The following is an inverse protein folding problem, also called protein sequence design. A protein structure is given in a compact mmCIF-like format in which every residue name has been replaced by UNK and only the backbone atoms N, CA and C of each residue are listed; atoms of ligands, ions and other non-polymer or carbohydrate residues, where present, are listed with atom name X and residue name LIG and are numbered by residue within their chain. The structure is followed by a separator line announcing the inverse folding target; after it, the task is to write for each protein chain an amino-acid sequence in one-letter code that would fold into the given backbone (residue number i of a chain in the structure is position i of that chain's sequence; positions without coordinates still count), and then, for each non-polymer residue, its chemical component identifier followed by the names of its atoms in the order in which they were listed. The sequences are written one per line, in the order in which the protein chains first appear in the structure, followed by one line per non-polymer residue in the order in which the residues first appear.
data_IF_480811308670
#
_entry.id   IF_480811308670
#
_cell.length_a   1.000
_cell.length_b   1.000
_cell.length_c   1.000
_cell.angle_alpha   90.00
_cell.angle_beta   90.00
_cell.angle_gamma   90.00
#
_symmetry.space_group_name_H-M   'P 1'
#
loop_
_entity.id
_entity.type
_entity.pdbx_description
1 polymer ?
#
# COMPACT_ATOMS: atom_id res chain seq x y z
N UNK A 1 31.31 12.28 -6.28
CA UNK A 1 30.30 10.85 -6.02
C UNK A 1 30.08 10.45 -5.23
N UNK A 2 28.90 10.43 -4.40
CA UNK A 2 29.43 10.05 -2.92
C UNK A 2 28.36 8.70 -2.72
N UNK A 3 29.80 7.26 -3.37
CA UNK A 3 28.75 6.00 -2.78
C UNK A 3 28.56 5.59 -1.47
N UNK A 4 27.29 6.14 -1.15
CA UNK A 4 26.95 5.65 0.73
C UNK A 4 26.67 4.54 -0.01
N UNK A 5 27.63 3.39 0.23
CA UNK A 5 27.58 2.21 0.73
C UNK A 5 27.25 1.49 2.05
N UNK A 6 26.31 1.11 2.42
CA UNK A 6 25.81 0.56 3.86
C UNK A 6 27.26 0.23 4.56
N UNK A 7 27.54 0.49 5.45
CA UNK A 7 29.12 -0.58 5.84
C UNK A 7 28.11 -1.50 6.86
N UNK A 8 28.31 -2.45 6.74
CA UNK A 8 27.96 -3.98 7.72
C UNK A 8 28.68 -3.17 9.11
N UNK A 9 28.30 -2.89 9.81
CA UNK A 9 28.82 -2.48 11.85
C UNK A 9 28.44 -4.19 11.58
N UNK A 10 30.09 -4.44 11.88
CA UNK A 10 30.96 -6.01 13.13
C UNK A 10 30.90 -5.30 14.23
N UNK A 11 30.10 -5.67 14.96
CA UNK A 11 30.12 -4.92 16.63
C UNK A 11 30.14 -7.11 16.80
N UNK A 12 31.37 -7.01 17.03
CA UNK A 12 32.18 -8.21 17.74
C UNK A 12 31.43 -8.57 19.23
N UNK A 13 30.11 -8.29 19.78
CA UNK A 13 29.96 -8.60 21.01
C UNK A 13 30.23 -9.94 20.99
N UNK A 14 31.66 -10.43 22.24
CA UNK A 14 31.31 -12.13 22.47
C UNK A 14 30.33 -12.65 22.98
N UNK A 15 29.03 -12.05 22.11
CA UNK A 15 28.09 -12.84 22.77
C UNK A 15 27.70 -13.45 21.24
N UNK A 16 27.56 -14.89 21.13
CA UNK A 16 27.16 -15.50 19.83
C UNK A 16 25.60 -14.75 19.19
N UNK A 17 25.35 -14.74 18.04
CA UNK A 17 24.28 -13.71 17.45
C UNK A 17 23.51 -15.02 16.95
N UNK A 18 22.57 -15.27 18.28
CA UNK A 18 21.53 -16.41 17.98
C UNK A 18 20.83 -16.10 16.74
N UNK A 19 20.48 -16.54 15.87
CA UNK A 19 20.48 -16.53 14.44
C UNK A 19 18.50 -17.39 14.65
N UNK A 20 18.79 -18.50 15.34
CA UNK A 20 18.09 -19.86 15.89
C UNK A 20 17.22 -19.83 16.68
N UNK A 21 15.74 -19.37 16.34
CA UNK A 21 14.52 -19.38 16.82
C UNK A 21 14.30 -19.44 18.50
N UNK A 22 15.02 -18.84 18.99
CA UNK A 22 14.50 -18.68 20.84
C UNK A 22 14.29 -17.21 21.09
N UNK A 23 13.80 -16.74 19.80
CA UNK A 23 12.10 -15.42 20.02
C UNK A 23 11.48 -15.85 20.80
N UNK A 24 11.24 -14.78 22.41
CA UNK A 24 9.95 -15.57 22.08
C UNK A 24 8.62 -15.05 21.35
N UNK A 25 7.81 -15.73 21.67
CA UNK A 25 6.88 -16.00 20.46
C UNK A 25 5.93 -14.25 20.55
N UNK A 26 6.75 -13.45 20.33
CA UNK A 26 5.64 -11.91 20.24
C UNK A 26 4.58 -12.47 19.70
N UNK A 27 3.46 -11.74 20.45
CA UNK A 27 2.39 -12.07 19.77
C UNK A 27 2.35 -10.70 19.54
N UNK A 28 2.50 -10.11 18.05
CA UNK A 28 2.22 -9.66 17.13
C UNK A 28 0.22 -9.17 17.19
N UNK A 29 0.19 -8.74 18.24
CA UNK A 29 -1.66 -8.42 18.70
C UNK A 29 -2.20 -7.54 17.42
N UNK A 30 -1.27 -6.70 16.72
CA UNK A 30 -0.60 -5.58 15.58
C UNK A 30 -0.54 -7.02 14.59
N UNK A 31 -2.03 -7.22 13.50
CA UNK A 31 -2.09 -7.71 12.34
C UNK A 31 -0.23 -6.88 11.43
N UNK A 32 0.85 -7.83 10.99
CA UNK A 32 1.31 -7.75 10.36
C UNK A 32 1.40 -6.44 8.79
N UNK A 33 2.34 -5.45 8.93
CA UNK A 33 1.65 -4.23 8.27
C UNK A 33 2.50 -5.02 6.73
N UNK A 34 3.20 -5.23 6.78
CA UNK A 34 3.80 -5.80 5.46
C UNK A 34 3.15 -7.25 4.76
N UNK A 35 2.45 -7.18 3.66
CA UNK A 35 1.62 -8.13 3.08
C UNK A 35 2.33 -9.06 2.02
N UNK A 36 3.82 -9.12 2.49
CA UNK A 36 4.47 -9.73 1.36
C UNK A 36 4.05 -9.47 0.16
N UNK A 37 3.66 -10.40 -0.88
CA UNK A 37 2.86 -10.54 -2.47
C UNK A 37 1.86 -10.77 -2.38
N UNK A 38 0.93 -10.24 -1.37
CA UNK A 38 -0.66 -9.99 -1.40
C UNK A 38 -0.78 -8.67 -1.76
N UNK A 39 -1.70 -8.35 -2.76
CA UNK A 39 -1.61 -7.16 -3.09
C UNK A 39 -2.91 -6.52 -1.95
N UNK A 40 -2.74 -4.56 -1.98
CA UNK A 40 -3.78 -3.97 -0.77
C UNK A 40 -5.10 -3.81 -1.72
N UNK A 41 -5.86 -3.97 -0.31
CA UNK A 41 -7.23 -3.92 -0.98
C UNK A 41 -7.94 -2.85 -0.29
N UNK A 42 -9.32 -2.28 -0.94
CA UNK A 42 -9.81 -1.02 -0.53
C UNK A 42 -10.43 -1.10 1.01
N UNK A 43 -10.11 -2.08 1.44
CA UNK A 43 -10.31 -1.95 2.73
C UNK A 43 -9.89 -0.89 3.78
N UNK A 44 -10.11 -0.61 5.05
CA UNK A 44 -9.71 0.49 5.75
C UNK A 44 -8.06 -0.24 6.69
N UNK A 45 -7.97 -1.37 6.71
CA UNK A 45 -7.07 -1.55 7.49
C UNK A 45 -5.61 -1.98 6.50
N UNK A 46 -6.39 -1.84 4.90
CA UNK A 46 -5.06 -1.90 3.66
C UNK A 46 -5.05 -0.69 3.78
N UNK A 47 -5.72 0.31 3.47
CA UNK A 47 -5.54 1.46 3.14
C UNK A 47 -4.49 2.59 4.13
N UNK A 48 -4.77 2.61 5.43
CA UNK A 48 -4.31 3.01 6.52
C UNK A 48 -2.63 2.49 6.27
N UNK A 49 -2.53 1.75 6.01
CA UNK A 49 -1.05 1.12 5.82
C UNK A 49 -0.25 1.21 4.44
N UNK A 50 -1.17 1.98 3.24
CA UNK A 50 -0.59 2.09 2.04
C UNK A 50 -0.06 3.69 2.18
N UNK A 51 0.85 3.31 1.63
CA UNK A 51 2.46 4.47 2.20
C UNK A 51 3.00 4.51 0.85
N UNK A 52 3.94 5.98 0.69
CA UNK A 52 4.60 6.16 -0.27
C UNK A 52 4.24 6.46 -2.11
N UNK A 53 2.59 6.33 -2.05
CA UNK A 53 1.92 6.60 -3.56
C UNK A 53 0.71 7.57 -3.12
N UNK A 54 0.86 8.51 -2.64
CA UNK A 54 -0.25 9.20 -1.72
C UNK A 54 -0.46 10.58 -2.96
N UNK A 55 0.91 10.96 -3.57
CA UNK A 55 0.52 11.85 -4.54
C UNK A 55 -0.01 11.35 -5.75
N UNK A 56 0.26 9.86 -6.29
CA UNK A 56 -0.03 9.49 -7.37
C UNK A 56 -1.11 8.79 -7.52
N UNK A 57 -1.80 9.02 -6.25
CA UNK A 57 -3.20 8.71 -5.77
C UNK A 57 -3.78 9.90 -6.21
N UNK A 58 -3.26 10.85 -5.43
CA UNK A 58 -4.02 12.70 -5.74
C UNK A 58 -4.26 12.67 -7.46
N UNK A 59 -3.16 12.65 -8.16
CA UNK A 59 -3.22 12.67 -9.70
C UNK A 59 -4.18 11.87 -10.46
N UNK A 60 -4.12 10.72 -9.71
CA UNK A 60 -5.57 9.93 -10.45
C UNK A 60 -7.01 10.34 -10.49
N UNK A 61 -7.12 11.08 -9.01
CA UNK A 61 -8.29 11.68 -8.62
C UNK A 61 -8.87 12.49 -8.87
N UNK A 62 -7.33 13.57 -9.01
CA UNK A 62 -7.86 14.73 -10.77
C UNK A 62 -7.99 14.72 -11.54
N UNK A 63 -7.69 13.41 -12.05
CA UNK A 63 -7.70 13.21 -13.69
C UNK A 63 -9.34 12.26 -13.64
N UNK A 64 -9.83 11.43 -12.77
CA UNK A 64 -10.99 11.24 -12.67
C UNK A 64 -11.99 11.87 -12.68
N UNK A 65 -11.57 13.17 -11.87
CA UNK A 65 -12.79 13.99 -11.49
C UNK A 65 -13.00 15.40 -13.01
N UNK A 66 -11.95 15.19 -13.81
CA UNK A 66 -11.63 15.96 -15.11
C UNK A 66 -12.40 15.71 -15.94
N UNK A 67 -13.32 14.51 -16.00
CA UNK A 67 -14.30 14.21 -17.21
C UNK A 67 -13.94 12.95 -17.94
N UNK A 68 -12.14 12.23 -17.68
CA UNK A 68 -11.85 11.45 -18.28
C UNK A 68 -12.88 10.25 -18.04
N UNK A 69 -13.78 9.89 -18.92
CA UNK A 69 -14.18 8.55 -19.42
C UNK A 69 -13.46 7.05 -19.15
N UNK A 70 -12.25 7.40 -19.28
CA UNK A 70 -11.57 6.12 -19.30
C UNK A 70 -10.10 6.60 -18.66
N UNK A 71 -9.73 6.08 -17.53
CA UNK A 71 -8.22 5.64 -17.62
C UNK A 71 -7.69 4.69 -17.46
N UNK A 72 -6.16 4.41 -17.74
CA UNK A 72 -5.06 3.49 -17.69
C UNK A 72 -4.07 3.92 -17.64
N UNK A 73 -4.01 2.40 -16.18
CA UNK A 73 -2.72 2.87 -15.89
C UNK A 73 -1.66 1.37 -15.89
N UNK A 74 -0.60 2.18 -17.03
CA UNK A 74 0.44 1.25 -17.04
C UNK A 74 1.92 0.96 -16.26
N UNK A 75 2.14 -0.30 -16.47
CA UNK A 75 3.48 -0.42 -15.98
C UNK A 75 3.86 -1.84 -15.64
N UNK A 76 4.99 -1.97 -15.03
CA UNK A 76 5.61 -3.28 -14.67
C UNK A 76 5.32 -4.42 -13.92
N UNK A 77 4.86 -5.63 -14.06
CA UNK A 77 4.30 -6.68 -12.86
C UNK A 77 4.75 -6.40 -11.64
N UNK A 78 3.84 -6.54 -10.99
CA UNK A 78 4.55 -6.55 -9.45
C UNK A 78 4.82 -4.95 -8.66
N UNK A 79 4.94 -4.08 -10.00
CA UNK A 79 5.02 -2.51 -9.58
C UNK A 79 3.69 -1.85 -8.35
N UNK A 80 2.73 -2.58 -8.15
CA UNK A 80 1.60 -2.00 -6.88
C UNK A 80 0.62 -1.82 -7.91
N UNK A 81 0.30 -1.75 -8.98
CA UNK A 81 -1.00 -0.86 -10.28
C UNK A 81 -1.67 -1.44 -9.28
N UNK A 82 -2.35 -2.70 -8.75
CA UNK A 82 -3.74 -2.91 -8.10
C UNK A 82 -3.55 -2.50 -6.86
N UNK A 83 -2.65 -2.67 -5.81
CA UNK A 83 -2.91 -1.77 -5.41
C UNK A 83 -2.88 -0.20 -4.90
N UNK A 84 -2.47 -0.13 -5.77
CA UNK A 84 -2.75 1.59 -6.07
C UNK A 84 -3.90 1.78 -6.12
N UNK A 85 -4.27 1.42 -7.25
CA UNK A 85 -5.88 1.37 -7.80
C UNK A 85 -6.93 0.97 -6.44
N UNK A 86 -6.64 0.32 -5.75
CA UNK A 86 -7.66 -0.71 -4.38
C UNK A 86 -7.60 -0.03 -3.61
N UNK A 87 -6.23 0.25 -3.01
CA UNK A 87 -6.11 0.96 -1.50
C UNK A 87 -5.88 2.62 -1.41
N UNK A 88 -5.56 3.20 -3.03
CA UNK A 88 -5.42 4.57 -3.47
C UNK A 88 -6.39 5.00 -3.42
N UNK A 89 -6.99 4.84 -4.83
CA UNK A 89 -7.71 5.29 -5.78
C UNK A 89 -8.98 4.82 -5.08
N UNK A 90 -9.42 3.37 -5.17
CA UNK A 90 -10.86 3.25 -5.35
C UNK A 90 -11.58 3.71 -3.17
N UNK A 91 -10.44 3.17 -2.34
CA UNK A 91 -10.60 3.47 -1.27
C UNK A 91 -11.04 5.25 -1.09
N UNK A 92 -10.51 6.24 -1.38
CA UNK A 92 -10.56 7.60 -1.94
C UNK A 92 -11.80 7.93 -2.57
N UNK A 93 -12.38 7.27 -3.33
CA UNK A 93 -13.64 6.98 -3.66
C UNK A 93 -14.68 6.60 -3.16
N UNK A 94 -14.70 5.87 -2.66
CA UNK A 94 -15.78 5.21 -1.44
C UNK A 94 -15.91 6.01 -0.12
N UNK A 95 -14.51 6.42 0.38
CA UNK A 95 -14.82 7.58 1.46
C UNK A 95 -15.64 8.82 1.11
N UNK A 96 -15.94 9.09 -0.54
CA UNK A 96 -16.72 9.94 -0.83
C UNK A 96 -16.24 11.75 -0.99
N UNK A 97 -15.15 11.37 -0.11
CA UNK A 97 -14.26 12.94 0.32
C UNK A 97 -13.60 13.50 -0.78
N UNK A 98 -13.50 12.55 -1.60
CA UNK A 98 -12.29 13.09 -3.14
C UNK A 98 -13.16 13.71 -4.08
N UNK A 99 -14.42 12.74 -4.42
CA UNK A 99 -15.50 12.86 -5.31
C UNK A 99 -17.24 12.84 -4.58
N UNK A 100 -17.86 14.25 -4.91
CA UNK A 100 -18.86 14.04 -4.29
C UNK A 100 -19.70 13.47 -4.64
N UNK A 101 -20.36 12.10 -4.06
CA UNK A 101 -21.45 11.64 -4.66
C UNK A 101 -20.68 10.10 -5.39
N UNK A 102 -19.55 9.80 -4.89
CA UNK A 102 -18.56 8.85 -5.66
C UNK A 102 -19.00 7.55 -4.42
N UNK A 103 -19.54 7.97 -3.19
CA UNK A 103 -19.73 7.05 -2.06
C UNK A 103 -21.13 6.22 -2.76
N UNK A 104 -22.16 6.50 -3.86
CA UNK A 104 -23.19 5.91 -4.22
C UNK A 104 -22.65 4.75 -5.07
N UNK A 105 -21.22 4.56 -5.32
CA UNK A 105 -20.70 3.48 -5.90
C UNK A 105 -20.78 2.00 -5.12
N UNK A 106 -21.19 2.47 -3.68
CA UNK A 106 -21.58 0.80 -3.28
C UNK A 106 -23.12 0.55 -3.61
N UNK A 107 -24.00 1.19 -4.43
CA UNK A 107 -25.34 0.41 -4.88
C UNK A 107 -24.50 -0.21 -5.82
N UNK A 108 -23.69 0.19 -7.12
CA UNK A 108 -23.28 -0.56 -8.20
C UNK A 108 -22.73 -2.12 -7.66
N UNK A 109 -23.42 -2.84 -7.21
CA UNK A 109 -22.71 -4.45 -6.72
C UNK A 109 -22.23 -5.14 -7.82
N UNK A 110 -20.70 -5.14 -7.74
CA UNK A 110 -19.85 -6.42 -8.44
C UNK A 110 -20.86 -7.42 -7.52
N UNK A 111 -21.18 -8.55 -8.02
CA UNK A 111 -21.58 -9.38 -7.42
C UNK A 111 -20.30 -10.74 -7.22
N UNK A 112 -20.09 -11.50 -5.78
CA UNK A 112 -19.04 -11.88 -5.36
C UNK A 112 -18.66 -12.94 -6.61
#
# INVERSE_FOLDING_TARGET
MSRTGQRPLIANSEQAILLTSLFPKLSFQDKCPYRSLSYFTDKPEDALVFYGRSKLTEQLIERVKTKDRLLVVLGASGSGKSSLLRAGLLYQLKLGQAIVGSDAARSWGFPP
#
